data_IF_495341790539
#
_entry.id   IF_495341790539
#
_cell.length_a   1.000
_cell.length_b   1.000
_cell.length_c   1.000
_cell.angle_alpha   90.00
_cell.angle_beta   90.00
_cell.angle_gamma   90.00
#
_symmetry.space_group_name_H-M   'P 1'
#
loop_
_entity.id
_entity.type
_entity.pdbx_description
1 polymer ?
#
# COMPACT_ATOMS: atom_id res chain seq x y z
N UNK A 1 7.43 3.22 5.68
CA UNK A 1 6.37 4.17 5.68
C UNK A 1 6.43 5.52 4.17
N UNK A 2 5.30 5.35 3.60
CA UNK A 2 5.64 6.29 2.76
C UNK A 2 4.43 7.06 2.18
N UNK A 3 4.23 8.04 1.09
CA UNK A 3 2.86 8.47 0.48
C UNK A 3 2.76 8.05 -0.96
N UNK A 4 1.94 7.73 -1.88
CA UNK A 4 1.67 7.59 -3.05
C UNK A 4 2.78 7.19 -3.37
N UNK A 5 4.04 7.09 -4.22
CA UNK A 5 4.97 6.33 -4.94
C UNK A 5 5.73 5.66 -3.28
N UNK A 6 6.00 6.25 -2.64
CA UNK A 6 6.02 6.19 -1.08
C UNK A 6 5.79 5.17 -0.13
N UNK A 7 4.26 5.24 -0.78
CA UNK A 7 3.00 3.95 -0.13
C UNK A 7 2.97 2.41 -1.23
N UNK A 8 3.53 2.68 -2.28
CA UNK A 8 3.84 1.62 -3.25
C UNK A 8 5.20 1.19 -2.76
N UNK A 9 6.13 1.76 -3.08
CA UNK A 9 7.09 1.16 -2.08
C UNK A 9 7.23 0.62 -0.83
N UNK A 10 6.06 1.28 0.05
CA UNK A 10 6.03 0.21 1.32
C UNK A 10 5.56 -0.92 1.39
N UNK A 11 4.34 -1.00 0.16
CA UNK A 11 3.80 -2.43 0.09
C UNK A 11 4.71 -3.27 -0.61
N UNK A 12 5.57 -2.72 -1.56
CA UNK A 12 6.85 -3.84 -1.94
C UNK A 12 7.96 -4.32 -1.04
N UNK A 13 8.08 -3.45 -0.39
CA UNK A 13 8.74 -4.02 0.78
C UNK A 13 8.13 -4.70 2.22
N UNK A 14 7.00 -4.62 2.27
CA UNK A 14 5.68 -5.43 3.07
C UNK A 14 6.02 -6.68 2.84
N UNK A 15 5.66 -6.80 1.31
CA UNK A 15 5.39 -8.54 0.59
C UNK A 15 6.62 -8.96 0.09
N UNK A 16 8.18 -8.54 -0.25
CA UNK A 16 9.13 -8.81 -0.55
C UNK A 16 10.04 -8.95 0.09
N UNK A 17 10.30 -7.65 1.24
CA UNK A 17 11.52 -8.13 1.84
C UNK A 17 10.87 -7.87 3.50
N UNK A 18 9.56 -8.90 3.75
CA UNK A 18 8.86 -8.91 5.22
C UNK A 18 10.01 -9.04 6.21
N UNK A 19 11.29 -9.70 6.08
CA UNK A 19 11.94 -10.56 7.02
C UNK A 19 13.34 -8.91 7.22
N UNK A 20 13.70 -7.99 6.19
CA UNK A 20 13.81 -6.88 6.79
C UNK A 20 12.96 -5.75 7.64
N UNK A 21 11.84 -5.76 6.72
CA UNK A 21 10.96 -4.74 7.62
C UNK A 21 10.12 -5.19 8.42
N UNK A 22 9.81 -4.74 9.69
CA UNK A 22 9.21 -5.39 10.66
C UNK A 22 7.83 -4.68 10.70
N UNK A 23 7.25 -3.81 9.80
CA UNK A 23 6.30 -2.63 9.99
C UNK A 23 6.27 -1.76 8.79
N UNK A 24 5.40 -2.12 7.97
CA UNK A 24 4.84 -0.80 6.29
C UNK A 24 3.56 -0.15 6.58
N UNK A 25 3.75 0.94 6.26
CA UNK A 25 2.41 1.87 6.46
C UNK A 25 2.82 2.63 5.49
N UNK A 26 1.70 2.48 4.36
CA UNK A 26 1.37 2.80 3.02
C UNK A 26 0.01 3.40 2.99
N UNK A 27 0.46 5.03 2.39
CA UNK A 27 -0.86 5.88 2.17
C UNK A 27 -1.04 6.25 1.05
N UNK A 28 -2.08 5.88 0.38
CA UNK A 28 -2.65 6.52 -0.77
C UNK A 28 -1.61 5.38 -2.03
N UNK A 29 -1.48 4.42 -1.48
CA UNK A 29 -0.63 3.80 -2.64
C UNK A 29 -1.37 3.41 -4.15
N UNK A 30 -0.64 3.71 -5.12
CA UNK A 30 -0.40 2.75 -6.11
C UNK A 30 -0.10 1.44 -6.23
N UNK A 31 -1.34 0.42 -6.71
CA UNK A 31 -0.71 -1.25 -6.50
C UNK A 31 -0.36 -1.61 -8.00
N UNK A 32 -1.19 -0.88 -8.65
CA UNK A 32 -1.24 -1.57 -10.16
C UNK A 32 -1.12 -0.85 -11.03
N UNK A 33 -0.28 -0.76 -12.00
CA UNK A 33 0.33 0.81 -12.63
C UNK A 33 -0.82 0.69 -14.03
N UNK A 34 -1.45 -0.12 -14.35
CA UNK A 34 -2.69 -0.38 -15.24
C UNK A 34 -3.75 0.31 -14.87
N UNK A 35 -4.30 0.52 -13.36
CA UNK A 35 -5.08 1.60 -13.38
C UNK A 35 -4.56 3.11 -13.17
N UNK A 36 -3.50 3.37 -12.97
CA UNK A 36 -2.21 4.93 -12.81
C UNK A 36 -2.93 5.53 -14.00
N UNK A 37 -2.38 6.61 -14.34
CA UNK A 37 -2.92 7.64 -15.60
C UNK A 37 -1.71 7.45 -16.42
N UNK A 38 -2.02 7.39 -18.08
CA UNK A 38 -1.19 7.03 -18.66
C UNK A 38 -0.41 7.85 -18.67
N UNK A 39 -0.46 9.57 -18.70
CA UNK A 39 1.09 10.48 -19.12
C UNK A 39 1.97 9.91 -17.82
N UNK A 40 1.50 9.30 -16.77
CA UNK A 40 2.69 9.27 -16.13
C UNK A 40 2.95 7.83 -15.96
N UNK A 41 2.41 6.79 -16.25
CA UNK A 41 2.91 5.56 -16.68
C UNK A 41 3.78 5.58 -17.31
N UNK A 42 3.42 5.77 -18.99
CA UNK A 42 4.11 5.24 -19.91
C UNK A 42 4.65 6.01 -20.41
N UNK A 43 5.20 7.00 -19.34
CA UNK A 43 6.22 8.25 -19.65
C UNK A 43 7.47 7.15 -18.67
N UNK A 44 7.16 6.43 -17.82
CA UNK A 44 8.24 5.78 -16.94
C UNK A 44 8.44 4.51 -17.44
N UNK A 45 7.27 3.45 -17.27
CA UNK A 45 7.14 2.22 -18.01
C UNK A 45 6.80 1.65 -18.92
N UNK A 46 7.06 2.61 -19.91
CA UNK A 46 6.41 2.47 -21.39
C UNK A 46 5.12 2.17 -21.78
N UNK A 47 4.37 1.65 -22.58
CA UNK A 47 3.02 1.25 -23.34
C UNK A 47 3.23 -0.33 -22.56
N UNK A 48 1.66 -0.86 -21.70
CA UNK A 48 1.85 -2.06 -21.40
C UNK A 48 2.17 -3.78 -22.36
N UNK A 49 1.68 -3.21 -23.77
CA UNK A 49 2.14 -4.25 -24.88
C UNK A 49 3.79 -4.38 -25.23
N UNK A 50 4.61 -3.03 -25.03
CA UNK A 50 5.63 -2.93 -25.26
C UNK A 50 6.94 -3.69 -24.35
N UNK A 51 6.29 -3.10 -22.60
CA UNK A 51 6.81 -3.80 -21.60
C UNK A 51 6.03 -4.46 -21.01
N UNK A 52 5.23 -5.55 -20.42
CA UNK A 52 4.21 -6.00 -20.01
C UNK A 52 4.76 -6.86 -18.75
N UNK A 53 6.00 -7.18 -18.58
CA UNK A 53 7.14 -7.85 -17.91
C UNK A 53 6.81 -6.49 -16.32
N UNK A 54 7.33 -5.38 -16.97
CA UNK A 54 7.76 -4.35 -16.10
C UNK A 54 6.24 -3.98 -14.75
N UNK A 55 5.26 -4.34 -16.16
CA UNK A 55 3.63 -3.80 -15.78
C UNK A 55 3.52 -5.00 -14.59
N UNK A 56 3.67 -6.24 -14.72
CA UNK A 56 3.57 -7.81 -13.70
C UNK A 56 4.42 -6.96 -12.34
N UNK A 57 5.53 -6.75 -12.72
CA UNK A 57 6.79 -6.90 -11.98
C UNK A 57 6.29 -5.91 -10.75
N UNK A 58 5.85 -4.85 -11.42
CA UNK A 58 5.67 -3.48 -11.26
C UNK A 58 3.91 -3.56 -10.05
N UNK A 59 3.46 -4.91 -10.04
CA UNK A 59 1.95 -4.43 -9.50
C UNK A 59 2.21 -5.43 -8.37
N UNK A 60 1.50 -5.20 -7.48
CA UNK A 60 2.10 -4.93 -5.70
C UNK A 60 1.33 -6.55 -5.50
N UNK A 61 -0.11 -6.73 -6.75
CA UNK A 61 -0.56 -7.79 -6.38
C UNK A 61 0.15 -9.32 -6.58
N UNK A 62 1.26 -9.38 -6.94
CA UNK A 62 1.58 -10.45 -7.14
C UNK A 62 2.52 -10.75 -6.20
N UNK A 63 2.80 -9.60 -5.53
CA UNK A 63 3.32 -10.43 -4.17
C UNK A 63 2.67 -10.72 -2.70
N UNK A 64 1.75 -10.64 -3.21
CA UNK A 64 0.88 -10.66 -1.55
C UNK A 64 0.54 -11.95 -1.18
N UNK A 65 1.07 -13.28 -1.85
CA UNK A 65 1.28 -14.12 -0.96
C UNK A 65 2.45 -14.71 -0.32
N UNK A 66 3.30 -13.65 -0.43
CA UNK A 66 4.99 -13.60 0.00
C UNK A 66 4.24 -12.87 1.33
N UNK A 67 3.41 -11.89 1.49
CA UNK A 67 3.03 -11.63 2.52
C UNK A 67 2.97 -12.04 4.27
N UNK A 68 3.33 -12.28 5.11
CA UNK A 68 3.07 -13.33 6.27
C UNK A 68 2.29 -13.35 6.58
N UNK A 69 1.36 -15.04 7.09
CA UNK A 69 -0.32 -14.86 7.44
C UNK A 69 -0.74 -14.78 9.42
N UNK A 70 0.85 -14.71 10.07
CA UNK A 70 0.93 -14.75 11.28
C UNK A 70 1.36 -13.53 11.92
N UNK A 71 1.65 -12.33 11.27
CA UNK A 71 1.98 -11.23 12.10
C UNK A 71 0.93 -9.90 11.44
N UNK A 72 0.60 -8.98 12.07
CA UNK A 72 -0.11 -7.36 11.70
C UNK A 72 1.27 -6.72 11.43
N UNK A 73 1.79 -6.60 10.23
CA UNK A 73 2.86 -5.48 9.86
C UNK A 73 2.41 -4.61 8.75
N UNK A 74 1.43 -4.46 8.37
CA UNK A 74 0.37 -3.67 6.91
C UNK A 74 -0.14 -3.13 7.92
N UNK A 75 0.05 -1.44 7.55
CA UNK A 75 -1.56 -0.58 7.79
C UNK A 75 -1.40 0.30 6.15
N UNK A 76 -2.61 0.25 5.98
CA UNK A 76 -2.85 0.79 4.96
C UNK A 76 -3.80 2.06 5.12
N UNK A 77 -3.50 3.40 4.63
CA UNK A 77 -4.46 4.65 4.93
C UNK A 77 -4.93 5.02 2.65
N UNK A 78 -6.08 5.57 3.35
CA UNK A 78 -6.52 5.80 1.92
C UNK A 78 -7.57 7.05 1.89
N UNK A 79 -7.55 8.11 1.05
CA UNK A 79 -8.48 9.00 0.92
C UNK A 79 -10.23 8.76 0.23
N UNK A 80 -11.19 8.46 0.21
CA UNK A 80 -12.04 8.21 0.00
C UNK A 80 -12.43 9.30 -1.68
N UNK A 81 -12.36 10.32 -1.49
CA UNK A 81 -12.30 11.04 -2.77
C UNK A 81 -11.25 11.15 -3.41
N UNK A 82 -9.81 10.87 -3.43
CA UNK A 82 -8.67 10.33 -4.08
C UNK A 82 -9.25 10.26 -5.48
N UNK A 83 -8.45 11.78 -6.09
CA UNK A 83 -8.69 12.19 -7.92
C UNK A 83 -7.59 11.35 -8.48
N UNK A 84 -6.47 11.31 -7.65
CA UNK A 84 -4.74 11.20 -8.06
C UNK A 84 -4.83 9.53 -8.26
N UNK A 85 -4.62 9.26 -6.82
CA UNK A 85 -4.57 7.51 -7.01
C UNK A 85 -6.34 6.71 -6.25
N UNK A 86 -7.26 6.48 -7.62
CA UNK A 86 -8.39 6.15 -7.25
C UNK A 86 -8.36 5.47 -6.15
N UNK A 87 -9.31 4.52 -5.82
CA UNK A 87 -9.68 4.20 -4.23
C UNK A 87 -9.92 2.80 -4.54
N UNK A 88 -9.97 2.56 -5.68
CA UNK A 88 -9.45 1.49 -6.67
C UNK A 88 -8.36 0.77 -6.05
N UNK A 89 -7.69 1.02 -6.30
CA UNK A 89 -5.89 0.48 -5.98
C UNK A 89 -5.97 -0.32 -4.87
N UNK A 90 -6.77 0.51 -3.86
CA UNK A 90 -6.33 0.18 -2.47
C UNK A 90 -7.51 -0.95 -1.58
N UNK A 91 -8.92 -0.80 -2.31
CA UNK A 91 -10.04 -1.47 -2.62
C UNK A 91 -9.83 -3.21 -3.13
N UNK A 92 -8.95 -2.88 -4.45
CA UNK A 92 -8.92 -3.84 -4.96
C UNK A 92 -7.66 -4.78 -3.91
N UNK A 93 -6.29 -4.32 -3.65
CA UNK A 93 -5.48 -4.86 -2.41
C UNK A 93 -6.30 -5.52 -1.25
N UNK A 94 -6.87 -4.88 -0.83
CA UNK A 94 -7.77 -5.33 0.38
C UNK A 94 -8.84 -6.98 0.44
N UNK A 95 -9.47 -6.32 -0.77
CA UNK A 95 -9.76 -7.51 -1.33
C UNK A 95 -9.06 -8.54 -1.94
N UNK A 96 -7.65 -8.70 -1.49
CA UNK A 96 -6.64 -9.31 -2.43
C UNK A 96 -6.37 -10.42 -0.91
N UNK A 97 -6.06 -9.31 -0.16
CA UNK A 97 -5.23 -9.83 1.08
C UNK A 97 -6.06 -10.28 1.91
N UNK A 98 -7.37 -9.69 1.57
CA UNK A 98 -8.55 -11.06 2.75
C UNK A 98 -8.82 -12.11 2.04
N UNK A 99 -9.14 -12.24 0.79
CA UNK A 99 -9.20 -13.84 0.03
C UNK A 99 -7.68 -14.35 -0.15
N UNK A 100 -6.44 -14.17 0.79
CA UNK A 100 -5.52 -15.13 0.82
C UNK A 100 -4.97 -14.92 1.77
N UNK A 101 -6.00 -14.62 3.22
CA UNK A 101 -5.73 -14.86 4.79
C UNK A 101 -4.72 -13.90 5.19
N UNK A 102 -4.44 -12.99 4.65
CA UNK A 102 -2.94 -12.07 4.91
C UNK A 102 -3.95 -9.92 6.02
N UNK A 103 -3.07 -10.48 6.97
CA UNK A 103 -3.93 -9.88 8.09
C UNK A 103 -3.23 -8.46 7.43
N UNK A 104 -3.78 -7.52 8.25
CA UNK A 104 -3.49 -6.09 7.69
C UNK A 104 -4.60 -5.04 8.67
N UNK A 105 -4.10 -3.82 8.84
CA UNK A 105 -4.80 -2.71 9.29
C UNK A 105 -5.12 -1.60 7.95
N UNK A 106 -6.67 -1.26 7.97
CA UNK A 106 -7.04 -0.27 7.02
C UNK A 106 -7.52 0.82 7.68
N UNK A 107 -7.69 2.45 7.35
CA UNK A 107 -7.78 3.51 7.63
C UNK A 107 -8.48 3.77 6.64
N UNK A 108 -9.41 4.35 6.73
CA UNK A 108 -10.35 5.09 5.30
C UNK A 108 -10.55 6.78 5.74
N UNK A 109 -9.88 7.45 5.01
CA UNK A 109 -10.81 9.31 5.12
C UNK A 109 -11.43 9.60 4.52
N UNK A 110 -13.17 9.45 4.82
CA UNK A 110 -14.18 9.76 3.10
C UNK A 110 -13.86 10.77 2.44
N UNK A 111 -13.71 12.02 3.51
CA UNK A 111 -13.51 13.43 2.65
C UNK A 111 -12.14 13.58 2.44
N UNK A 112 -11.32 13.01 2.64
CA UNK A 112 -9.50 13.29 1.90
C UNK A 112 -9.66 12.65 0.83
N UNK A 113 -9.32 13.81 -0.35
CA UNK A 113 -8.39 13.18 -1.62
C UNK A 113 -6.85 12.61 -1.68
N UNK A 114 -6.47 12.75 -2.39
CA UNK A 114 -4.96 12.62 -2.11
C UNK A 114 -4.21 13.10 -1.41
N UNK A 115 -4.22 14.28 -0.44
CA UNK A 115 -3.81 14.80 0.98
C UNK A 115 -4.43 14.56 1.96
N UNK A 116 -4.05 14.02 2.66
CA UNK A 116 -5.10 13.36 3.70
C UNK A 116 -5.22 14.45 5.31
N UNK A 117 -6.63 14.78 5.00
CA UNK A 117 -6.84 16.56 6.19
C UNK A 117 -6.59 15.92 7.32
N UNK A 118 -6.94 14.59 8.06
CA UNK A 118 -7.08 14.67 9.45
C UNK A 118 -5.57 14.20 9.73
N UNK A 119 -4.19 15.18 9.46
CA UNK A 119 -3.40 14.99 10.04
C UNK A 119 -3.19 14.11 11.68
N UNK A 120 -3.41 14.83 12.71
CA UNK A 120 -3.68 14.51 14.05
C UNK A 120 -4.11 13.06 14.55
N UNK A 121 -5.02 12.71 13.40
CA UNK A 121 -5.71 11.16 13.48
C UNK A 121 -4.65 10.12 12.82
N UNK A 122 -4.06 10.38 11.70
CA UNK A 122 -2.99 10.13 10.84
C UNK A 122 -2.01 9.63 11.59
N UNK A 123 -1.08 10.23 12.59
CA UNK A 123 0.20 10.71 13.67
C UNK A 123 -0.46 9.62 14.44
N UNK A 124 -1.40 10.00 15.33
CA UNK A 124 -1.77 9.18 16.52
C UNK A 124 -1.67 7.66 16.21
N UNK A 125 -2.38 7.07 15.05
CA UNK A 125 -2.65 5.87 14.68
C UNK A 125 -1.45 5.30 13.80
N UNK A 126 -0.49 5.93 13.42
CA UNK A 126 1.11 5.59 13.10
C UNK A 126 0.97 5.47 13.87
N UNK A 127 1.82 6.25 15.14
CA UNK A 127 2.58 5.94 16.75
C UNK A 127 1.96 4.49 17.54
N UNK A 128 0.52 4.38 17.58
CA UNK A 128 -0.13 3.17 17.79
C UNK A 128 -0.18 2.35 17.42
N UNK A 129 0.04 2.11 15.80
CA UNK A 129 0.54 0.85 14.41
C UNK A 129 2.33 -0.14 15.31
N UNK A 130 3.31 1.85 15.29
CA UNK A 130 4.38 1.08 15.41
C UNK A 130 4.41 0.89 16.73
N UNK A 131 4.01 1.25 17.86
CA UNK A 131 4.08 0.86 19.16
C UNK A 131 3.81 -1.04 19.41
N UNK A 132 2.44 -1.28 18.45
CA UNK A 132 2.51 -2.47 18.73
C UNK A 132 3.35 -3.35 18.61
N UNK A 133 3.69 -2.84 17.02
CA UNK A 133 4.72 -3.61 16.05
C UNK A 133 5.79 -3.50 16.64
N UNK A 134 6.30 -2.72 17.07
CA UNK A 134 7.75 -2.40 17.18
C UNK A 134 8.06 -3.34 18.78
N UNK A 135 7.04 -2.96 19.73
CA UNK A 135 6.80 -2.94 21.24
C UNK A 135 7.24 -5.08 21.40
N UNK A 136 6.15 -5.74 20.57
CA UNK A 136 5.76 -6.87 20.45
C UNK A 136 6.75 -7.59 19.98
N UNK A 137 8.27 -7.11 19.39
CA UNK A 137 9.50 -7.45 19.23
C UNK A 137 10.49 -7.77 19.77
N UNK A 138 10.44 -7.64 21.22
CA UNK A 138 11.40 -6.96 22.13
C UNK A 138 11.31 -8.23 23.53
N UNK A 139 10.15 -9.13 22.80
CA UNK A 139 10.22 -10.46 23.92
C UNK A 139 10.80 -11.26 23.38
#
# INVERSE_FOLDING_TARGET
>A
MGYSFGGYLSLMAAMRCHDVYKAAIAISPVVDWLLYDTAYTERYIGLPEDNPEAYTKGNVMEYVSNMPSNKDHLIIFHGGQDENVHFLHTSSLIEKLDASGKPHQFQFYPNSRHRLKHRSHLEATVLSFLEDTLSSSLI
#
